data_IF_460798150787
#
_entry.id   IF_460798150787
#
_cell.length_a   1.000
_cell.length_b   1.000
_cell.length_c   1.000
_cell.angle_alpha   90.00
_cell.angle_beta   90.00
_cell.angle_gamma   90.00
#
_symmetry.space_group_name_H-M   'P 1'
#
loop_
_entity.id
_entity.type
_entity.pdbx_description
1 polymer ?
#
# COMPACT_ATOMS: atom_id res chain seq x y z
N UNK A 1 17.41 26.76 85.60
CA UNK A 1 17.25 27.73 84.20
C UNK A 1 17.46 27.10 83.25
N UNK A 2 16.55 26.92 82.31
CA UNK A 2 16.73 27.22 81.17
C UNK A 2 17.45 27.65 80.37
N UNK A 3 18.20 26.82 79.34
CA UNK A 3 17.63 27.20 78.07
C UNK A 3 18.38 25.65 76.85
N UNK A 4 17.11 25.22 76.31
CA UNK A 4 17.03 25.61 74.85
C UNK A 4 17.52 26.13 74.07
N UNK A 5 17.78 25.42 73.31
CA UNK A 5 17.86 25.51 71.46
C UNK A 5 18.17 24.34 70.57
N UNK A 6 17.06 24.34 69.79
CA UNK A 6 17.60 23.11 68.46
C UNK A 6 18.07 23.96 67.81
N UNK A 7 18.81 22.73 66.68
CA UNK A 7 19.14 23.30 65.64
C UNK A 7 18.23 22.50 64.33
N UNK A 8 17.33 22.70 64.06
CA UNK A 8 16.69 22.35 62.45
C UNK A 8 17.83 22.41 61.23
N UNK A 9 18.17 21.16 60.62
CA UNK A 9 18.12 20.93 59.28
C UNK A 9 18.79 19.63 58.15
N UNK A 10 18.24 19.30 57.65
CA UNK A 10 17.75 19.12 56.55
C UNK A 10 18.62 18.14 55.32
N UNK A 11 18.24 16.81 55.03
CA UNK A 11 18.59 17.40 52.95
C UNK A 11 17.91 15.81 52.82
N UNK A 12 17.09 15.01 52.28
CA UNK A 12 16.07 14.43 50.91
C UNK A 12 16.75 13.86 51.08
N UNK A 13 15.75 12.21 50.89
CA UNK A 13 16.38 10.83 50.27
C UNK A 13 15.12 10.42 49.32
N UNK A 14 15.04 10.76 48.14
CA UNK A 14 15.13 9.87 46.90
C UNK A 14 13.33 9.73 46.45
N UNK A 15 13.01 10.53 45.74
CA UNK A 15 11.98 9.98 44.51
C UNK A 15 12.02 8.97 43.81
N UNK A 16 11.76 7.78 44.24
CA UNK A 16 11.63 6.97 42.92
C UNK A 16 10.83 6.55 42.16
N UNK A 17 10.29 7.57 41.55
CA UNK A 17 9.14 7.48 40.60
C UNK A 17 9.56 6.39 39.04
N UNK A 18 9.00 5.56 39.59
CA UNK A 18 9.29 4.35 38.78
C UNK A 18 8.27 4.44 37.46
N UNK A 19 8.64 5.50 36.25
CA UNK A 19 7.48 5.76 35.35
C UNK A 19 7.49 4.49 34.42
N UNK A 20 6.63 3.39 34.56
CA UNK A 20 6.52 2.10 33.90
C UNK A 20 6.55 3.09 32.38
N UNK A 21 7.40 2.89 31.43
CA UNK A 21 7.35 3.55 30.03
C UNK A 21 6.50 2.17 29.22
N UNK A 22 5.40 1.74 29.56
CA UNK A 22 4.90 1.13 28.46
C UNK A 22 4.43 1.80 27.17
N UNK A 23 5.80 1.12 25.99
CA UNK A 23 5.30 1.26 25.00
C UNK A 23 4.25 0.47 23.94
N UNK A 24 3.31 1.14 24.44
CA UNK A 24 2.16 0.97 23.35
C UNK A 24 2.49 0.90 21.91
N UNK A 25 3.19 -0.30 21.53
CA UNK A 25 3.13 -0.88 19.99
C UNK A 25 2.27 -0.50 19.46
N UNK A 26 1.88 0.46 18.69
CA UNK A 26 0.64 0.47 17.78
C UNK A 26 1.12 -0.45 16.92
N UNK A 27 0.31 -1.57 17.27
CA UNK A 27 0.07 -2.23 15.65
C UNK A 27 -0.73 -1.55 14.66
N UNK A 28 0.32 -1.43 13.74
CA UNK A 28 0.13 -0.69 12.67
C UNK A 28 -1.63 -1.49 12.14
N UNK A 29 -2.77 -1.53 12.45
CA UNK A 29 -3.66 -2.23 11.57
C UNK A 29 -3.42 -2.04 10.19
N UNK A 30 -3.69 -3.12 9.09
CA UNK A 30 -3.88 -3.08 7.74
C UNK A 30 -5.17 -2.46 7.40
N UNK A 31 -4.73 -1.36 7.25
CA UNK A 31 -5.64 -0.41 6.83
C UNK A 31 -6.51 -0.42 4.75
N UNK A 32 -5.54 -1.08 4.93
CA UNK A 32 -5.11 -0.69 2.95
C UNK A 32 -5.05 -2.21 2.26
N UNK A 33 -6.20 -2.31 1.13
CA UNK A 33 -5.77 -3.02 0.18
C UNK A 33 -4.86 -2.51 -0.73
N UNK A 34 -3.73 -2.99 -1.49
CA UNK A 34 -3.10 -2.81 -2.44
C UNK A 34 -2.59 -3.01 -3.39
N UNK A 35 -2.84 -2.89 -4.57
CA UNK A 35 -2.46 -3.64 -5.75
C UNK A 35 -1.43 -2.11 -6.51
N UNK A 36 -0.18 -2.90 -7.07
CA UNK A 36 0.99 -2.00 -7.31
C UNK A 36 0.88 -2.33 -9.26
N UNK A 37 0.77 -1.35 -10.32
CA UNK A 37 1.01 -1.83 -11.43
C UNK A 37 2.41 -1.00 -12.23
N UNK A 38 3.23 -1.51 -12.01
CA UNK A 38 4.66 -0.99 -12.75
C UNK A 38 4.70 -1.31 -14.38
N UNK A 39 5.36 -0.20 -15.31
CA UNK A 39 5.30 -0.08 -16.59
C UNK A 39 7.12 -0.93 -16.79
N UNK A 40 7.29 -2.06 -16.64
CA UNK A 40 8.66 -2.41 -17.21
C UNK A 40 8.61 -2.96 -18.93
N UNK A 41 8.30 -1.71 -19.44
CA UNK A 41 8.12 -1.86 -21.06
C UNK A 41 8.89 -0.94 -21.89
N UNK A 42 8.93 -0.63 -23.13
CA UNK A 42 9.46 0.49 -23.69
C UNK A 42 8.59 1.63 -23.84
N UNK A 43 7.30 1.33 -23.79
CA UNK A 43 6.40 2.11 -24.19
C UNK A 43 5.61 2.12 -23.43
N UNK A 44 4.28 3.53 -23.41
CA UNK A 44 3.71 4.19 -22.72
C UNK A 44 2.37 3.42 -22.93
N UNK A 45 1.70 2.27 -21.43
CA UNK A 45 0.41 1.83 -21.91
C UNK A 45 -0.53 2.51 -21.34
N UNK A 46 -1.80 2.49 -22.01
CA UNK A 46 -2.99 3.05 -21.95
C UNK A 46 -3.78 1.95 -21.39
N UNK A 47 -4.29 1.88 -20.26
CA UNK A 47 -5.01 0.73 -19.23
C UNK A 47 -6.39 1.25 -19.22
N UNK A 48 -7.37 0.58 -18.64
CA UNK A 48 -8.45 0.72 -17.81
C UNK A 48 -8.78 0.17 -16.79
N UNK A 49 -9.07 0.74 -16.03
CA UNK A 49 -9.05 0.11 -14.61
C UNK A 49 -10.65 0.36 -13.89
N UNK A 50 -11.25 -1.21 -13.45
CA UNK A 50 -12.92 -0.87 -13.12
C UNK A 50 -12.79 -1.69 -11.62
N UNK A 51 -13.20 -1.00 -10.85
CA UNK A 51 -12.70 -0.92 -8.89
C UNK A 51 -14.46 -1.60 -9.10
N UNK A 52 -14.92 -3.16 -8.19
CA UNK A 52 -16.05 -3.61 -8.23
C UNK A 52 -16.65 -3.72 -9.39
N UNK A 53 -17.77 -5.25 -9.11
CA UNK A 53 -18.25 -5.78 -10.47
C UNK A 53 -19.18 -4.71 -11.17
N UNK A 54 -19.13 -3.51 -10.48
CA UNK A 54 -20.75 -2.84 -11.36
C UNK A 54 -20.44 -1.52 -11.10
N UNK A 55 -18.70 -1.32 -10.99
CA UNK A 55 -18.14 0.62 -11.42
C UNK A 55 -18.04 0.77 -12.35
N UNK A 56 -17.37 1.97 -12.81
CA UNK A 56 -17.22 2.27 -14.07
C UNK A 56 -15.65 2.28 -14.67
N UNK A 57 -15.61 1.86 -15.86
CA UNK A 57 -14.61 1.58 -16.16
C UNK A 57 -13.36 3.20 -16.14
N UNK A 58 -12.27 3.63 -15.86
CA UNK A 58 -11.74 4.58 -15.46
C UNK A 58 -10.05 4.71 -16.49
N UNK A 59 -10.15 5.48 -17.43
CA UNK A 59 -8.67 5.28 -18.45
C UNK A 59 -8.01 6.02 -17.92
N UNK A 60 -6.44 5.33 -17.97
CA UNK A 60 -4.97 5.70 -17.00
C UNK A 60 -3.69 5.40 -18.13
N UNK A 61 -2.86 6.32 -17.82
CA UNK A 61 -1.63 5.97 -18.47
C UNK A 61 -0.44 5.81 -17.92
N UNK A 62 0.78 4.99 -17.94
CA UNK A 62 1.70 4.62 -17.28
C UNK A 62 3.12 4.38 -18.11
N UNK A 63 3.54 5.29 -17.85
CA UNK A 63 5.07 5.59 -18.73
C UNK A 63 6.12 4.89 -18.36
N UNK A 64 6.90 4.43 -19.58
CA UNK A 64 7.88 4.27 -19.34
C UNK A 64 8.78 3.39 -18.09
N UNK A 65 9.02 2.43 -16.91
CA UNK A 65 9.41 2.65 -15.97
C UNK A 65 8.62 3.53 -14.51
N UNK A 66 7.54 3.81 -14.54
CA UNK A 66 6.99 4.10 -13.73
C UNK A 66 5.84 3.11 -13.10
N UNK A 67 5.44 3.63 -12.32
CA UNK A 67 4.45 2.61 -10.87
C UNK A 67 2.94 3.80 -10.79
N UNK A 68 2.18 3.01 -10.40
CA UNK A 68 1.05 3.20 -9.64
C UNK A 68 0.22 2.31 -9.28
N UNK A 69 -0.58 2.86 -7.76
CA UNK A 69 -0.95 2.09 -6.37
C UNK A 69 -2.24 2.19 -7.13
N UNK A 70 -2.73 1.48 -6.53
CA UNK A 70 -4.48 1.21 -6.44
C UNK A 70 -4.70 0.94 -5.21
N UNK A 71 -5.13 1.63 -4.21
CA UNK A 71 -5.72 1.42 -2.83
C UNK A 71 -7.24 1.14 -2.41
N UNK A 72 -7.48 0.41 -1.82
CA UNK A 72 -9.00 0.63 -1.10
C UNK A 72 -8.50 0.75 0.45
N UNK A 73 -8.98 1.69 1.09
CA UNK A 73 -8.94 1.70 2.54
C UNK A 73 -10.13 1.44 3.61
N UNK A 74 -9.75 0.11 4.21
CA UNK A 74 -10.84 -0.40 5.12
C UNK A 74 -11.27 0.68 6.33
N UNK A 75 -12.46 0.59 6.38
CA UNK A 75 -13.56 1.31 7.03
C UNK A 75 -13.34 0.36 8.77
N UNK A 76 -13.13 -0.77 8.63
CA UNK A 76 -13.16 -1.67 9.98
C UNK A 76 -11.97 -2.17 9.75
N UNK A 77 -11.31 -2.12 11.35
CA UNK A 77 -10.11 -2.94 11.50
C UNK A 77 -9.86 -4.06 11.13
N UNK A 78 -11.27 -4.67 10.97
CA UNK A 78 -11.09 -6.59 10.70
C UNK A 78 -11.75 -6.66 9.18
N UNK A 79 -11.66 -5.68 8.57
CA UNK A 79 -12.48 -5.88 6.66
C UNK A 79 -10.99 -6.47 6.47
N UNK A 80 -11.36 -7.60 5.76
CA UNK A 80 -9.97 -8.43 5.42
C UNK A 80 -10.75 -8.56 3.60
N UNK A 81 -11.77 -7.68 3.12
CA UNK A 81 -12.27 -8.03 1.94
C UNK A 81 -11.93 -6.71 1.35
N UNK A 82 -11.55 -6.26 -0.10
CA UNK A 82 -11.79 -5.56 -1.20
C UNK A 82 -12.52 -5.67 -1.85
N UNK A 83 -13.13 -4.33 -2.71
CA UNK A 83 -14.24 -5.07 -4.02
C UNK A 83 -13.14 -4.80 -5.13
N UNK A 84 -13.32 -6.04 -6.36
CA UNK A 84 -12.22 -6.43 -6.97
C UNK A 84 -11.94 -5.56 -8.38
N UNK A 85 -10.37 -5.73 -8.54
CA UNK A 85 -10.22 -4.84 -9.08
C UNK A 85 -10.00 -5.35 -10.41
N UNK A 86 -10.52 -5.06 -11.55
CA UNK A 86 -10.28 -5.42 -13.30
C UNK A 86 -9.82 -3.97 -13.79
N UNK A 87 -8.62 -5.10 -15.26
CA UNK A 87 -7.81 -3.96 -15.56
C UNK A 87 -8.31 -4.79 -16.74
N UNK A 88 -8.61 -4.24 -17.84
CA UNK A 88 -8.27 -4.38 -19.46
C UNK A 88 -7.11 -3.00 -20.50
N UNK A 89 -6.42 -3.78 -21.13
CA UNK A 89 -5.35 -3.01 -21.97
C UNK A 89 -5.33 -3.90 -23.50
N UNK A 90 -4.55 -2.89 -24.32
CA UNK A 90 -4.82 -3.11 -25.20
C UNK A 90 -2.69 -4.28 -25.55
N UNK A 91 -2.91 -5.42 -25.69
CA UNK A 91 -2.11 -6.35 -25.04
C UNK A 91 -0.88 -5.77 -26.74
N UNK A 92 -1.50 -5.42 -28.20
CA UNK A 92 -0.82 -5.47 -29.18
C UNK A 92 -0.48 -4.25 -29.63
N UNK A 93 -0.18 -2.75 -28.54
CA UNK A 93 -0.61 -1.44 -28.48
C UNK A 93 -0.41 -0.59 -29.95
N UNK A 94 -1.64 -1.56 -31.14
CA UNK A 94 -1.37 -0.84 -32.26
C UNK A 94 -2.72 -0.50 -32.12
N UNK A 95 -3.64 -0.34 -31.44
CA UNK A 95 -5.19 0.10 -30.99
C UNK A 95 -6.00 -0.94 -31.69
N UNK A 96 -7.04 -1.19 -29.95
CA UNK A 96 -7.66 -1.18 -29.44
C UNK A 96 -7.96 -3.07 -29.88
N UNK A 97 -6.75 -3.51 -31.27
CA UNK A 97 -7.61 -5.00 -31.24
C UNK A 97 -7.80 -6.45 -30.69
N UNK A 98 -6.67 -6.37 -29.92
CA UNK A 98 -6.52 -7.10 -28.96
C UNK A 98 -6.75 -6.75 -27.04
N UNK A 99 -7.59 -6.88 -26.91
CA UNK A 99 -8.14 -6.24 -25.71
C UNK A 99 -7.79 -7.59 -24.30
N UNK A 100 -6.97 -7.29 -23.52
CA UNK A 100 -6.51 -8.37 -22.60
C UNK A 100 -7.41 -8.04 -21.66
N UNK A 101 -7.92 -8.88 -20.74
CA UNK A 101 -8.83 -8.38 -19.15
C UNK A 101 -8.36 -9.20 -18.14
N UNK A 102 -7.95 -8.85 -16.90
CA UNK A 102 -7.49 -9.56 -15.66
C UNK A 102 -8.46 -8.96 -14.54
N UNK A 103 -8.57 -9.80 -13.66
CA UNK A 103 -8.70 -9.48 -12.12
C UNK A 103 -7.75 -8.97 -10.97
N UNK A 104 -7.46 -8.27 -11.16
CA UNK A 104 -5.96 -8.04 -9.49
C UNK A 104 -6.12 -8.21 -8.21
N UNK A 105 -5.60 -8.78 -7.81
CA UNK A 105 -5.81 -9.38 -6.09
C UNK A 105 -4.62 -8.40 -5.40
N UNK A 106 -5.07 -7.56 -4.61
CA UNK A 106 -4.80 -6.30 -3.10
C UNK A 106 -3.80 -7.25 -2.08
N UNK A 107 -2.66 -6.52 -1.92
CA UNK A 107 -1.99 -7.12 -0.59
C UNK A 107 -2.72 -6.21 0.83
N UNK A 108 -2.99 -6.93 1.67
CA UNK A 108 -3.25 -6.25 2.81
C UNK A 108 -1.69 -5.25 3.32
N UNK A 109 -2.14 -4.29 3.17
CA UNK A 109 -1.21 -2.94 3.74
C UNK A 109 -1.95 -2.45 4.92
N UNK A 110 -0.56 -1.46 5.39
CA UNK A 110 -0.70 -0.10 6.47
C UNK A 110 -0.83 1.19 6.23
N UNK A 111 -0.02 1.09 4.28
CA UNK A 111 0.03 2.48 3.57
C UNK A 111 -0.81 2.05 2.22
N UNK A 112 -0.73 3.43 1.43
CA UNK A 112 -0.89 3.11 0.42
C UNK A 112 -0.15 3.28 -1.16
N UNK A 113 1.25 2.86 -0.48
CA UNK A 113 2.13 3.17 -1.36
C UNK A 113 2.29 1.45 -2.06
N UNK A 114 3.27 1.96 -3.71
CA UNK A 114 3.36 0.75 -4.19
C UNK A 114 4.35 -0.56 -3.78
N UNK A 115 5.31 0.07 -2.87
CA UNK A 115 6.12 -0.77 -2.18
C UNK A 115 5.20 -1.64 -1.02
N UNK A 116 3.66 -1.31 -0.41
CA UNK A 116 3.05 -2.28 0.26
C UNK A 116 1.63 -3.02 -0.53
N UNK A 117 1.72 -2.55 -1.77
CA UNK A 117 1.06 -3.44 -2.38
C UNK A 117 1.38 -4.81 -3.19
N UNK A 118 0.35 -5.46 -3.52
CA UNK A 118 0.39 -6.82 -4.94
C UNK A 118 1.07 -6.01 -5.90
N UNK A 119 2.23 -6.38 -6.22
CA UNK A 119 3.13 -6.13 -7.75
C UNK A 119 2.41 -6.76 -9.17
N UNK A 120 2.53 -6.34 -9.86
CA UNK A 120 1.93 -6.15 -11.20
C UNK A 120 2.93 -5.46 -12.35
N UNK A 121 3.88 -6.35 -13.16
CA UNK A 121 4.29 -5.54 -14.31
C UNK A 121 3.95 -6.04 -15.56
N UNK A 122 3.57 -5.00 -16.52
CA UNK A 122 3.56 -4.92 -17.75
C UNK A 122 4.85 -5.24 -18.15
N UNK A 123 4.64 -6.62 -19.13
CA UNK A 123 6.48 -6.96 -19.53
C UNK A 123 6.08 -7.57 -20.67
N UNK A 124 7.12 -7.44 -22.07
CA UNK A 124 6.33 -7.55 -23.36
C UNK A 124 6.39 -9.50 -23.15
N UNK A 125 5.92 -10.00 -24.16
CA UNK A 125 5.88 -11.27 -23.80
C UNK A 125 6.81 -12.13 -24.48
N UNK A 126 7.02 -13.54 -23.75
CA UNK A 126 8.67 -13.86 -23.83
C UNK A 126 8.90 -14.33 -25.45
N UNK A 127 7.62 -14.81 -25.55
CA UNK A 127 8.06 -15.79 -27.31
C UNK A 127 7.54 -14.54 -28.38
N UNK A 128 7.14 -13.39 -28.04
CA UNK A 128 6.62 -12.55 -29.16
C UNK A 128 6.65 -10.90 -27.99
N UNK A 129 7.97 -10.12 -28.82
CA UNK A 129 8.23 -8.47 -27.95
C UNK A 129 6.96 -7.82 -28.55
N UNK A 130 6.14 -7.67 -29.71
CA UNK A 130 5.28 -7.54 -30.46
C UNK A 130 3.82 -6.82 -29.38
N UNK A 131 3.75 -7.99 -28.84
CA UNK A 131 2.85 -8.04 -27.61
C UNK A 131 3.25 -7.72 -25.94
N UNK A 132 2.48 -7.23 -25.35
CA UNK A 132 2.67 -7.07 -24.01
C UNK A 132 1.50 -7.75 -22.82
N UNK A 133 1.65 -8.39 -21.85
CA UNK A 133 1.01 -8.68 -21.07
C UNK A 133 1.12 -8.35 -19.09
N UNK A 134 0.34 -8.35 -18.27
CA UNK A 134 0.20 -8.15 -17.08
C UNK A 134 0.66 -9.50 -16.37
N UNK A 135 1.70 -9.07 -15.88
CA UNK A 135 2.23 -10.89 -14.73
C UNK A 135 2.63 -10.42 -13.51
N UNK A 136 1.71 -10.81 -12.39
CA UNK A 136 1.97 -10.50 -10.80
C UNK A 136 3.15 -11.08 -10.65
N UNK A 137 3.71 -10.07 -9.92
CA UNK A 137 5.26 -10.95 -9.64
C UNK A 137 5.66 -10.90 -7.64
N UNK A 138 6.48 -12.21 -7.74
CA UNK A 138 6.57 -12.52 -6.20
C UNK A 138 7.43 -11.00 -5.31
#
# INVERSE_FOLDING_TARGET
MIPSLLPLATCAAALATLATFTTTEAQAATRYGVTCIHNRTQHTINFDIKIGKDGSWGTYRLQPGWNRSFSHKYDKQNENQSPPIYIRFDSDLRGKTFWTQYKLERRAATGEACAEGKPYNFRYEQNNRDFIDLKASS
#
